data_IF_493464740640
#
_entry.id   IF_493464740640
#
_cell.length_a   1.000
_cell.length_b   1.000
_cell.length_c   1.000
_cell.angle_alpha   90.00
_cell.angle_beta   90.00
_cell.angle_gamma   90.00
#
_symmetry.space_group_name_H-M   'P 1'
#
loop_
_entity.id
_entity.type
_entity.pdbx_description
1 polymer ?
#
# COMPACT_ATOMS: atom_id res chain seq x y z
N UNK A 1 -16.54 4.95 -8.69
CA UNK A 1 -16.01 6.69 -7.80
C UNK A 1 -15.97 7.42 -8.13
N UNK A 2 -16.16 8.21 -8.01
CA UNK A 2 -16.88 9.93 -8.63
C UNK A 2 -16.19 10.58 -7.94
N UNK A 3 -15.63 11.96 -8.82
CA UNK A 3 -14.61 12.92 -8.19
C UNK A 3 -15.28 14.08 -8.64
N UNK A 4 -16.01 14.97 -7.54
CA UNK A 4 -16.56 16.53 -7.20
C UNK A 4 -15.90 17.74 -7.27
N UNK A 5 -16.11 18.42 -8.06
CA UNK A 5 -15.11 19.59 -8.18
C UNK A 5 -15.32 20.65 -7.18
N UNK A 6 -15.04 21.78 -6.36
CA UNK A 6 -15.34 22.58 -5.45
C UNK A 6 -16.67 23.33 -6.52
N UNK A 7 -16.99 23.20 -7.82
CA UNK A 7 -17.87 23.78 -8.79
C UNK A 7 -19.09 22.73 -8.97
N UNK A 8 -18.75 21.88 -8.33
CA UNK A 8 -20.07 20.78 -7.88
C UNK A 8 -19.98 20.14 -9.72
N UNK A 9 -19.04 20.10 -10.83
CA UNK A 9 -18.49 19.22 -11.56
C UNK A 9 -18.43 17.52 -11.36
N UNK A 10 -19.44 16.34 -11.79
CA UNK A 10 -19.14 14.98 -11.62
C UNK A 10 -18.46 14.00 -12.58
N UNK A 11 -17.24 13.93 -12.51
CA UNK A 11 -16.50 12.84 -13.28
C UNK A 11 -16.62 11.76 -12.69
N UNK A 12 -16.40 10.78 -13.53
CA UNK A 12 -15.78 9.58 -13.00
C UNK A 12 -14.01 9.60 -12.68
N UNK A 13 -14.30 9.32 -11.67
CA UNK A 13 -12.47 8.97 -11.22
C UNK A 13 -11.80 7.73 -11.01
N UNK A 14 -12.47 6.88 -10.70
CA UNK A 14 -11.90 5.60 -10.62
C UNK A 14 -13.28 4.24 -11.29
N UNK A 15 -13.00 2.94 -12.01
CA UNK A 15 -14.31 1.93 -12.66
C UNK A 15 -14.92 2.22 -13.33
N UNK A 16 -15.67 1.12 -14.18
CA UNK A 16 -16.00 1.23 -15.28
C UNK A 16 -17.80 1.02 -15.09
N UNK A 17 -18.53 2.00 -15.19
CA UNK A 17 -19.83 1.52 -15.07
C UNK A 17 -20.73 0.52 -15.40
N UNK A 18 -21.60 -0.08 -14.99
CA UNK A 18 -22.61 -1.32 -14.97
C UNK A 18 -21.27 -2.29 -15.53
N UNK A 19 -20.26 -2.40 -14.76
CA UNK A 19 -19.15 -3.57 -15.22
C UNK A 19 -18.51 -3.66 -13.54
N UNK A 20 -19.22 -4.31 -12.79
CA UNK A 20 -18.48 -5.21 -11.40
C UNK A 20 -17.82 -6.24 -11.31
N UNK A 21 -16.98 -6.34 -10.06
CA UNK A 21 -16.02 -7.32 -10.25
C UNK A 21 -14.58 -6.63 -9.60
N UNK A 22 -13.67 -7.16 -9.63
CA UNK A 22 -12.48 -7.01 -8.96
C UNK A 22 -11.35 -6.63 -9.71
N UNK A 23 -11.21 -6.23 -11.19
CA UNK A 23 -10.26 -6.13 -11.71
C UNK A 23 -9.28 -5.11 -11.36
N UNK A 24 -8.28 -5.34 -11.45
CA UNK A 24 -7.25 -4.36 -10.88
C UNK A 24 -6.33 -3.52 -12.42
N UNK A 25 -5.87 -2.57 -12.09
CA UNK A 25 -5.96 -1.90 -13.91
C UNK A 25 -5.55 -0.35 -13.83
N UNK A 26 -5.86 0.22 -14.61
CA UNK A 26 -5.93 1.72 -14.57
C UNK A 26 -6.94 2.08 -14.07
N UNK A 27 -7.08 3.65 -13.77
CA UNK A 27 -8.34 4.08 -13.03
C UNK A 27 -10.04 3.86 -13.94
N UNK A 28 -9.66 3.38 -15.25
CA UNK A 28 -11.05 3.38 -16.04
C UNK A 28 -11.08 1.88 -16.74
N UNK A 29 -9.75 0.99 -16.28
CA UNK A 29 -10.26 -0.75 -16.19
C UNK A 29 -10.57 -1.30 -15.35
N UNK A 30 -10.05 -0.71 -13.65
CA UNK A 30 -10.49 -1.54 -12.89
C UNK A 30 -11.58 -0.99 -12.76
N UNK A 31 -12.49 -2.33 -12.00
CA UNK A 31 -13.82 -2.71 -11.67
C UNK A 31 -14.37 -2.96 -9.78
N UNK A 32 -14.97 -2.52 -9.41
CA UNK A 32 -15.65 -2.21 -8.03
C UNK A 32 -16.51 -3.15 -7.81
N UNK A 33 -17.36 -3.62 -6.88
CA UNK A 33 -17.93 -4.04 -6.16
C UNK A 33 -18.56 -3.57 -5.34
N UNK A 34 -19.53 -2.32 -4.59
CA UNK A 34 -19.88 -2.09 -3.33
C UNK A 34 -19.11 -1.28 -3.26
N UNK A 35 -17.78 -0.46 -3.23
CA UNK A 35 -17.10 0.33 -2.55
C UNK A 35 -17.95 1.00 -1.53
N UNK A 36 -17.08 0.91 -0.28
CA UNK A 36 -17.93 1.62 1.12
C UNK A 36 -17.27 2.82 1.41
N UNK A 37 -16.32 2.52 1.89
CA UNK A 37 -15.59 3.95 2.27
C UNK A 37 -14.57 4.05 1.88
N UNK A 38 -13.77 5.04 1.64
CA UNK A 38 -12.76 5.65 1.00
C UNK A 38 -11.62 6.46 2.18
N UNK A 39 -10.52 6.19 2.02
CA UNK A 39 -9.64 7.14 2.54
C UNK A 39 -8.41 7.28 2.23
N UNK A 40 -7.85 8.91 2.64
CA UNK A 40 -6.44 8.83 1.55
C UNK A 40 -5.30 8.15 3.04
N UNK A 41 -4.40 7.91 2.32
CA UNK A 41 -2.93 7.78 3.43
C UNK A 41 -1.91 9.22 2.94
N UNK A 42 -0.63 9.57 3.69
CA UNK A 42 -0.36 10.93 3.69
C UNK A 42 0.25 11.08 2.47
N UNK A 43 0.45 10.17 1.47
CA UNK A 43 0.86 10.08 0.16
C UNK A 43 0.10 10.35 -1.20
N UNK A 44 -1.17 10.54 -0.48
CA UNK A 44 -2.57 11.06 -1.66
C UNK A 44 -2.95 9.44 -2.19
N UNK A 45 -2.53 8.31 -1.65
CA UNK A 45 -3.15 7.17 -2.34
C UNK A 45 -4.82 6.91 -1.64
N UNK A 46 -5.32 6.74 -2.35
CA UNK A 46 -6.71 6.50 -2.11
C UNK A 46 -6.91 5.14 -2.21
N UNK A 47 -7.55 4.85 -0.63
CA UNK A 47 -7.73 3.11 0.03
C UNK A 47 -9.65 2.93 -0.03
N UNK A 48 -9.56 2.14 -0.38
CA UNK A 48 -10.92 1.68 -0.76
C UNK A 48 -11.38 0.56 -0.11
N UNK A 49 -12.32 0.44 0.53
CA UNK A 49 -13.00 -0.53 1.00
C UNK A 49 -13.62 -1.41 0.21
N UNK A 50 -13.52 -2.09 -1.04
CA UNK A 50 -14.31 -2.81 -2.13
C UNK A 50 -15.43 -4.54 -1.56
N UNK A 51 -16.47 -4.08 -0.68
CA UNK A 51 -16.73 -4.49 0.14
C UNK A 51 -17.54 -5.74 -0.17
N UNK A 52 -18.19 -5.45 -1.20
CA UNK A 52 -18.93 -6.99 -2.45
C UNK A 52 -17.47 -8.25 -2.87
N UNK A 53 -16.44 -7.54 -3.14
CA UNK A 53 -15.36 -8.57 -3.31
C UNK A 53 -14.75 -8.94 -2.32
N UNK A 54 -14.78 -8.51 -1.20
CA UNK A 54 -13.89 -9.00 -0.24
C UNK A 54 -12.67 -8.29 0.11
N UNK A 55 -12.19 -7.40 -0.57
CA UNK A 55 -10.85 -7.27 -1.01
C UNK A 55 -10.65 -5.42 -0.29
N UNK A 56 -9.39 -5.12 -0.19
CA UNK A 56 -9.11 -3.60 0.17
C UNK A 56 -8.40 -3.40 -1.31
N UNK A 57 -8.83 -2.14 -1.78
CA UNK A 57 -7.81 -1.61 -2.95
C UNK A 57 -7.08 -0.24 -2.56
N UNK A 58 -6.06 -0.13 -3.22
CA UNK A 58 -5.15 0.97 -3.43
C UNK A 58 -5.63 1.18 -4.72
N UNK A 59 -5.52 2.92 -4.81
CA UNK A 59 -5.20 3.45 -6.49
C UNK A 59 -4.76 4.65 -5.96
N UNK A 60 -2.99 4.33 -6.84
CA UNK A 60 -2.47 5.25 -6.87
C UNK A 60 -2.34 6.45 -6.62
N UNK A 61 -1.45 7.50 -6.77
CA UNK A 61 -1.29 8.68 -7.39
C UNK A 61 -0.88 8.72 -8.75
N UNK A 62 -0.15 7.18 -9.19
CA UNK A 62 -0.16 6.95 -10.47
C UNK A 62 -1.14 6.20 -11.50
N UNK A 63 -2.68 6.57 -10.91
CA UNK A 63 -3.47 6.07 -11.96
C UNK A 63 -3.24 4.63 -11.74
N UNK A 64 -3.46 3.77 -10.83
CA UNK A 64 -2.87 2.52 -11.01
C UNK A 64 -3.80 2.10 -9.53
N UNK A 65 -4.93 1.35 -9.62
CA UNK A 65 -5.50 0.46 -8.90
C UNK A 65 -5.14 -0.98 -8.73
N UNK A 66 -5.19 -1.01 -7.55
CA UNK A 66 -4.26 -2.78 -7.36
C UNK A 66 -5.10 -3.59 -6.07
N UNK A 67 -5.02 -4.79 -5.97
CA UNK A 67 -5.75 -5.18 -4.81
C UNK A 67 -4.05 -5.42 -3.66
N UNK A 68 -4.51 -4.54 -2.40
CA UNK A 68 -3.81 -4.92 -1.22
C UNK A 68 -4.29 -5.70 -0.51
N UNK A 69 -4.59 -6.05 -0.14
CA UNK A 69 -5.37 -7.23 0.94
C UNK A 69 -6.74 -7.84 0.63
N UNK A 70 -7.07 -9.08 1.49
CA UNK A 70 -8.33 -9.95 0.64
C UNK A 70 -7.82 -10.73 -0.33
N UNK A 71 -8.83 -11.35 -0.91
CA UNK A 71 -9.13 -12.38 -1.93
C UNK A 71 -10.42 -12.36 -2.52
N UNK A 72 -9.93 -12.05 -4.45
CA UNK A 72 -11.80 -11.40 -4.55
C UNK A 72 -12.60 -12.99 -4.40
N UNK A 73 -13.99 -12.28 -3.98
CA UNK A 73 -15.13 -13.26 -4.06
C UNK A 73 -14.80 -14.28 -3.50
N UNK A 74 -14.03 -14.67 -2.16
CA UNK A 74 -13.34 -15.17 -1.12
C UNK A 74 -13.36 -15.24 0.28
N UNK A 75 -14.47 -14.86 1.03
CA UNK A 75 -14.48 -14.39 2.53
C UNK A 75 -14.44 -15.13 3.52
N UNK A 76 -14.16 -14.93 4.17
CA UNK A 76 -13.32 -15.54 5.59
C UNK A 76 -12.76 -14.27 6.68
N UNK A 77 -12.53 -15.16 7.62
CA UNK A 77 -12.08 -14.40 8.92
C UNK A 77 -10.07 -14.32 9.09
N UNK A 78 -9.68 -15.38 7.95
CA UNK A 78 -8.17 -15.96 8.06
C UNK A 78 -7.08 -14.43 8.10
N UNK A 79 -5.89 -14.20 8.98
CA UNK A 79 -5.20 -13.57 9.09
C UNK A 79 -3.98 -13.97 8.06
N UNK A 80 -3.41 -13.17 7.49
CA UNK A 80 -2.44 -13.59 6.65
C UNK A 80 -2.05 -12.45 5.67
N UNK A 81 -0.88 -12.30 4.70
CA UNK A 81 -0.39 -11.49 3.71
C UNK A 81 -0.99 -11.26 2.93
N UNK A 82 -1.43 -10.40 1.85
CA UNK A 82 -1.88 -10.54 0.81
C UNK A 82 -2.10 -11.47 -0.25
N UNK A 83 -3.24 -11.74 -0.42
CA UNK A 83 -4.30 -12.84 -0.70
C UNK A 83 -4.34 -14.24 0.16
N UNK A 84 -3.69 -13.97 1.37
CA UNK A 84 -4.01 -15.15 2.06
C UNK A 84 -5.07 -14.41 3.38
N UNK A 85 -4.73 -12.84 3.37
CA UNK A 85 -5.56 -12.78 4.70
C UNK A 85 -6.87 -12.63 4.06
N UNK A 86 -8.60 -13.06 4.64
CA UNK A 86 -9.85 -13.23 4.28
C UNK A 86 -10.70 -11.80 5.32
N UNK A 87 -11.20 -11.16 4.53
CA UNK A 87 -12.72 -10.18 4.56
C UNK A 87 -14.30 -11.31 4.82
N UNK A 88 -14.96 -10.40 5.60
CA UNK A 88 -16.12 -10.97 5.45
C UNK A 88 -17.06 -9.72 5.41
N UNK A 89 -17.29 -8.64 4.40
CA UNK A 89 -18.06 -7.53 3.88
C UNK A 89 -17.13 -6.17 4.31
N UNK A 90 -15.82 -6.03 4.29
CA UNK A 90 -14.82 -5.21 4.94
C UNK A 90 -15.41 -3.58 4.61
N UNK A 91 -16.05 -2.85 5.63
CA UNK A 91 -16.69 -1.51 5.43
C UNK A 91 -16.00 -0.37 5.79
N UNK A 92 -15.19 -0.24 7.18
CA UNK A 92 -14.91 1.13 7.33
C UNK A 92 -13.04 1.04 7.41
N UNK A 93 -12.74 2.06 6.98
CA UNK A 93 -11.29 2.41 6.71
C UNK A 93 -10.73 3.08 7.81
N UNK A 94 -9.45 3.36 7.93
CA UNK A 94 -8.81 4.64 8.79
C UNK A 94 -7.05 4.46 9.24
N UNK A 95 -6.61 4.93 8.39
CA UNK A 95 -4.85 5.04 9.01
C UNK A 95 -4.80 5.43 10.35
N UNK A 96 -3.34 4.19 10.95
CA UNK A 96 -3.41 4.83 11.86
C UNK A 96 -2.24 5.59 12.20
N UNK A 97 -1.28 6.53 12.90
CA UNK A 97 -0.46 7.41 12.49
C UNK A 97 1.05 6.91 12.02
N UNK A 98 1.08 5.36 11.90
CA UNK A 98 2.47 4.41 11.88
C UNK A 98 2.02 4.26 9.98
N UNK A 99 0.73 4.57 9.60
CA UNK A 99 0.53 4.13 8.38
C UNK A 99 -0.52 2.85 8.08
N UNK A 100 -0.53 1.73 8.89
CA UNK A 100 -1.01 0.62 9.29
C UNK A 100 -2.88 1.48 9.05
N UNK A 101 -3.40 0.22 8.18
CA UNK A 101 -4.99 0.52 7.56
C UNK A 101 -5.91 -0.08 9.03
N UNK A 102 -6.38 -0.02 9.54
CA UNK A 102 -7.30 -0.23 10.34
C UNK A 102 -8.75 -0.41 9.58
N UNK A 103 -8.86 -1.94 9.47
CA UNK A 103 -10.80 -2.33 8.65
C UNK A 103 -11.43 -2.54 9.50
N UNK A 104 -12.63 -1.93 9.34
CA UNK A 104 -13.66 -3.08 10.01
C UNK A 104 -14.51 -3.88 9.58
N UNK A 105 -14.18 -5.22 9.83
CA UNK A 105 -14.66 -6.25 9.05
C UNK A 105 -16.00 -7.04 9.08
N UNK A 106 -16.75 -6.13 8.93
CA UNK A 106 -17.84 -5.47 9.12
C UNK A 106 -18.95 -7.47 9.39
N UNK A 107 -19.26 -7.97 8.87
CA UNK A 107 -19.84 -9.64 8.88
C UNK A 107 -18.60 -10.32 9.59
N UNK A 108 -17.90 -10.18 9.93
CA UNK A 108 -16.97 -11.06 10.63
C UNK A 108 -16.90 -10.96 12.07
N UNK A 109 -17.83 -9.36 12.69
CA UNK A 109 -17.54 -8.55 13.52
C UNK A 109 -16.06 -8.36 14.23
N UNK A 110 -15.24 -7.88 13.38
CA UNK A 110 -13.90 -8.16 13.86
C UNK A 110 -13.54 -6.12 13.04
N UNK A 111 -12.65 -5.63 13.99
CA UNK A 111 -11.45 -4.58 13.71
C UNK A 111 -10.28 -5.69 13.27
N UNK A 112 -9.52 -5.29 12.07
CA UNK A 112 -8.46 -5.57 11.49
C UNK A 112 -7.62 -4.65 11.17
N UNK A 113 -6.10 -5.36 11.24
CA UNK A 113 -5.10 -3.93 11.21
C UNK A 113 -4.87 -5.00 9.53
N UNK A 114 -4.22 -4.00 8.41
CA UNK A 114 -3.71 -3.80 7.60
C UNK A 114 -2.30 -3.29 7.19
N UNK A 115 -1.24 -4.19 7.32
CA UNK A 115 0.03 -3.52 7.11
C UNK A 115 0.28 -3.21 5.58
N UNK A 116 0.12 -1.80 5.45
CA UNK A 116 0.27 -1.03 3.95
C UNK A 116 1.82 -1.07 3.92
N UNK A 117 2.20 -1.44 2.85
CA UNK A 117 3.47 -1.19 2.33
C UNK A 117 3.67 0.10 1.95
N UNK A 118 4.36 1.19 2.55
CA UNK A 118 4.81 2.16 2.44
C UNK A 118 6.02 2.14 1.24
N UNK A 119 5.39 3.08 0.33
CA UNK A 119 6.66 2.98 -1.13
C UNK A 119 8.01 3.98 -0.20
N UNK A 120 9.09 2.77 -0.88
CA UNK A 120 10.42 3.35 -1.35
C UNK A 120 10.60 4.19 -2.61
N UNK A 121 11.02 5.16 -2.41
CA UNK A 121 11.87 5.63 -3.78
C UNK A 121 12.99 5.81 -3.54
N UNK A 122 13.52 5.07 -5.33
CA UNK A 122 14.77 4.75 -5.25
C UNK A 122 15.59 5.68 -6.67
N UNK A 123 16.48 6.91 -6.16
CA UNK A 123 16.95 7.73 -7.26
C UNK A 123 18.58 7.47 -6.82
N UNK A 124 18.64 7.54 -8.36
CA UNK A 124 20.25 7.84 -8.43
C UNK A 124 21.22 9.49 -8.14
N UNK A 125 22.06 8.88 -6.96
CA UNK A 125 22.87 10.59 -6.93
C UNK A 125 23.78 10.22 -7.90
N UNK A 126 24.76 11.36 -7.39
CA UNK A 126 26.21 12.09 -8.29
C UNK A 126 27.20 10.31 -7.99
N UNK A 127 27.93 10.15 -8.73
CA UNK A 127 28.81 9.03 -7.96
C UNK A 127 28.42 7.33 -7.95
N UNK A 128 27.76 7.10 -8.61
CA UNK A 128 27.08 5.93 -8.40
C UNK A 128 26.75 5.34 -7.13
N UNK A 129 25.93 6.29 -6.70
CA UNK A 129 24.80 5.88 -5.33
C UNK A 129 23.85 6.07 -5.67
N UNK A 130 22.91 5.08 -4.89
CA UNK A 130 21.03 4.96 -4.55
C UNK A 130 20.72 5.99 -3.50
N UNK A 131 19.97 6.95 -3.51
CA UNK A 131 19.27 7.25 -2.03
C UNK A 131 18.28 6.73 -2.42
N UNK A 132 17.52 6.05 -0.81
CA UNK A 132 16.33 5.76 -1.02
C UNK A 132 15.97 6.23 0.06
N UNK A 133 14.55 6.81 -0.52
CA UNK A 133 13.63 7.67 0.33
C UNK A 133 12.39 7.41 0.82
N UNK A 134 11.87 6.99 1.91
CA UNK A 134 10.09 6.71 2.53
C UNK A 134 9.63 7.68 3.34
N UNK A 135 8.49 7.35 3.69
CA UNK A 135 8.11 8.16 4.20
C UNK A 135 7.91 7.10 6.02
N UNK A 136 7.91 7.93 6.57
CA UNK A 136 8.35 7.70 8.45
C UNK A 136 7.38 8.32 9.12
N UNK A 137 7.23 7.07 10.28
CA UNK A 137 6.60 7.39 11.58
C UNK A 137 7.40 8.28 12.28
N UNK A 138 7.56 9.21 13.26
CA UNK A 138 8.46 9.74 14.14
C UNK A 138 8.25 9.14 15.35
N UNK A 139 9.42 8.56 15.79
CA UNK A 139 10.02 7.51 16.78
C UNK A 139 9.68 6.06 16.61
N UNK A 140 9.22 5.85 15.34
CA UNK A 140 9.67 4.40 14.80
C UNK A 140 11.04 3.97 14.07
N UNK A 141 11.83 2.76 14.41
CA UNK A 141 12.80 2.25 13.81
C UNK A 141 12.71 1.32 12.44
N UNK A 142 13.61 1.89 11.46
CA UNK A 142 13.19 1.09 10.41
C UNK A 142 14.46 0.78 10.05
N UNK A 143 14.55 -0.60 9.11
CA UNK A 143 15.30 -1.14 8.70
C UNK A 143 15.89 -0.94 7.29
N UNK A 144 16.51 -0.47 6.57
CA UNK A 144 16.54 -0.53 4.92
C UNK A 144 17.20 -2.09 4.30
N UNK A 145 16.71 -3.03 3.62
CA UNK A 145 17.33 -4.15 3.59
C UNK A 145 17.84 -4.34 2.00
N UNK A 146 18.25 -5.42 1.70
CA UNK A 146 18.55 -5.51 -0.08
C UNK A 146 18.56 -7.02 -0.01
N UNK A 147 18.44 -7.18 -1.37
CA UNK A 147 18.84 -8.37 -1.68
C UNK A 147 19.47 -8.70 -3.20
N UNK A 148 20.15 -9.60 -3.83
CA UNK A 148 20.55 -9.47 -5.16
C UNK A 148 20.62 -10.04 -6.14
N UNK A 149 19.44 -10.81 -5.71
CA UNK A 149 18.85 -11.76 -6.61
C UNK A 149 17.32 -12.29 -6.26
N UNK A 150 15.96 -11.78 -7.13
CA UNK A 150 14.70 -12.39 -6.33
C UNK A 150 14.47 -13.78 -6.31
N UNK A 151 15.12 -14.80 -6.93
CA UNK A 151 14.86 -16.13 -7.24
C UNK A 151 15.84 -16.79 -5.75
N UNK A 152 16.23 -16.19 -4.85
CA UNK A 152 16.97 -16.16 -3.26
C UNK A 152 16.74 -14.96 -2.71
N UNK A 153 15.43 -15.58 -1.19
CA UNK A 153 14.85 -14.52 -0.73
C UNK A 153 15.74 -13.88 0.72
N UNK A 154 17.14 -13.92 0.63
CA UNK A 154 17.70 -14.24 1.80
C UNK A 154 18.02 -12.03 1.74
N UNK A 155 17.59 -11.26 2.82
CA UNK A 155 17.76 -9.96 3.00
C UNK A 155 18.91 -9.79 3.73
N UNK A 156 19.76 -8.81 3.49
CA UNK A 156 21.00 -8.59 4.02
C UNK A 156 20.74 -6.46 4.60
N UNK A 157 21.11 -6.29 5.76
CA UNK A 157 20.86 -4.61 6.18
C UNK A 157 21.77 -4.07 5.29
N UNK A 158 21.43 -2.94 4.98
CA UNK A 158 22.48 -1.75 4.53
C UNK A 158 23.35 -1.47 5.58
N UNK A 159 22.36 -0.78 6.49
CA UNK A 159 23.00 -0.44 7.65
C UNK A 159 22.62 -0.62 9.00
N UNK A 160 22.82 0.04 9.80
CA UNK A 160 22.29 0.17 11.07
C UNK A 160 21.23 0.43 11.19
N UNK A 161 20.07 0.24 11.90
CA UNK A 161 18.81 1.26 11.91
C UNK A 161 18.44 2.31 12.37
N UNK A 162 17.67 3.26 11.38
CA UNK A 162 17.17 4.32 12.10
C UNK A 162 15.63 4.46 12.32
N UNK A 163 16.10 5.58 13.59
CA UNK A 163 14.80 6.00 14.17
C UNK A 163 14.36 7.40 13.14
N UNK A 164 13.33 7.21 12.90
CA UNK A 164 12.63 8.75 12.47
C UNK A 164 12.75 9.25 13.30
N UNK A 165 13.50 10.89 12.76
CA UNK A 165 13.05 12.10 13.25
C UNK A 165 12.13 13.04 12.26
N UNK A 166 12.39 12.25 11.06
CA UNK A 166 11.14 13.45 9.94
C UNK A 166 9.94 12.95 9.90
N UNK A 167 9.17 13.07 9.03
CA UNK A 167 7.75 12.73 8.11
C UNK A 167 8.56 11.23 6.95
N UNK A 168 9.96 11.79 6.65
CA UNK A 168 10.54 11.25 5.49
C UNK A 168 11.95 10.76 5.98
N UNK A 169 11.94 9.67 5.49
CA UNK A 169 13.80 8.95 5.85
C UNK A 169 14.04 8.73 4.96
N UNK A 170 15.62 9.02 4.91
CA UNK A 170 16.65 8.76 3.72
C UNK A 170 17.78 8.60 3.97
N UNK A 171 18.18 7.19 2.94
CA UNK A 171 19.41 6.23 2.98
C UNK A 171 19.68 5.70 1.99
N UNK A 172 21.46 6.29 2.03
CA UNK A 172 22.31 5.90 0.68
C UNK A 172 22.73 4.87 0.74
N UNK A 173 22.85 3.89 -0.21
CA UNK A 173 24.05 2.92 -0.82
C UNK A 173 24.69 3.38 -1.45
N UNK A 174 25.93 3.47 -0.98
CA UNK A 174 27.19 3.78 -1.22
C UNK A 174 28.34 3.04 -2.58
N UNK A 175 27.83 1.68 -2.41
CA UNK A 175 28.17 0.88 -3.71
C UNK A 175 26.85 0.33 -4.53
N UNK A 176 26.51 1.35 -5.50
CA UNK A 176 26.07 0.64 -6.55
C UNK A 176 26.91 0.29 -7.78
N UNK A 177 27.49 -0.97 -7.29
CA UNK A 177 28.36 -1.57 -8.03
C UNK A 177 27.30 -2.19 -8.99
N UNK A 178 26.30 -1.51 -9.85
CA UNK A 178 25.72 -2.33 -11.15
C UNK A 178 24.67 -3.12 -11.01
N UNK A 179 24.01 -3.74 -10.08
CA UNK A 179 23.51 -4.75 -9.72
C UNK A 179 22.45 -4.72 -9.44
N UNK A 180 21.58 -5.42 -9.86
CA UNK A 180 20.19 -5.18 -9.36
C UNK A 180 19.10 -5.53 -8.25
N UNK A 181 19.90 -4.82 -7.11
CA UNK A 181 19.48 -4.98 -5.72
C UNK A 181 18.36 -4.60 -5.63
N UNK A 182 17.20 -5.68 -4.85
CA UNK A 182 16.29 -5.46 -4.50
C UNK A 182 16.21 -4.85 -3.42
N UNK A 183 15.82 -3.51 -3.01
CA UNK A 183 15.34 -3.03 -1.82
C UNK A 183 13.65 -3.41 -0.92
N UNK A 184 13.82 -3.07 0.24
CA UNK A 184 13.11 -2.82 1.12
C UNK A 184 13.31 -2.32 1.95
N UNK A 185 11.99 -1.49 2.86
CA UNK A 185 12.26 -0.98 4.34
C UNK A 185 11.48 -1.86 5.25
N UNK A 186 11.74 -2.27 6.57
CA UNK A 186 10.78 -2.90 7.11
C UNK A 186 11.05 -2.36 8.81
N UNK A 187 9.56 -1.68 9.34
CA UNK A 187 9.57 -1.24 10.33
C UNK A 187 9.95 -2.52 11.60
N UNK A 188 10.50 -1.99 12.50
CA UNK A 188 11.17 -2.64 13.98
C UNK A 188 10.19 -2.52 14.79
N UNK A 189 9.72 -3.77 15.42
CA UNK A 189 8.88 -3.87 16.74
C UNK A 189 9.52 -3.27 17.88
#
# INVERSE_FOLDING_TARGET
IREITPAGDVSTFAGLPGADGAMDGSLQSARFRSPAELTFDRNGNLFVADSMNQIIREIGTNGLVQTISGLPGVFGATNGVNGQGRFFNPYGLAFEPDGSLIVSDTYNEMIRLVTVPFMIAVQQSEGNKLVLSWDSVIGRNYQVQYMTSADCAIWSNLDAPVTAACPILVQTDSIASSSGKIYRVIILQ
#
